data_IF_426582936932
#
_entry.id   IF_426582936932
#
_cell.length_a   1.000
_cell.length_b   1.000
_cell.length_c   1.000
_cell.angle_alpha   90.00
_cell.angle_beta   90.00
_cell.angle_gamma   90.00
#
_symmetry.space_group_name_H-M   'P 1'
#
loop_
_entity.id
_entity.type
_entity.pdbx_description
1 polymer ?
#
# COMPACT_ATOMS: atom_id res chain seq x y z
N UNK A 1 -28.87 -56.59 23.98
CA UNK A 1 -30.15 -56.90 24.25
C UNK A 1 -30.29 -55.85 25.39
N UNK A 2 -30.51 -54.71 25.09
CA UNK A 2 -32.25 -54.56 24.58
C UNK A 2 -33.38 -54.22 26.33
N UNK A 3 -33.39 -52.73 26.26
CA UNK A 3 -34.75 -52.53 26.56
C UNK A 3 -34.87 -50.78 27.26
N UNK A 4 -35.74 -50.00 26.28
CA UNK A 4 -36.11 -48.73 26.26
C UNK A 4 -36.73 -48.42 27.44
N UNK A 5 -36.96 -47.57 28.02
CA UNK A 5 -38.62 -47.32 27.92
C UNK A 5 -38.62 -45.10 27.93
N UNK A 6 -39.28 -44.52 27.27
CA UNK A 6 -40.68 -44.35 26.77
C UNK A 6 -40.65 -42.85 26.35
N UNK A 7 -41.17 -42.61 24.68
CA UNK A 7 -42.29 -42.45 24.68
C UNK A 7 -43.05 -41.16 25.45
N UNK A 8 -43.14 -39.94 24.62
CA UNK A 8 -44.65 -39.02 24.62
C UNK A 8 -44.49 -37.82 23.43
N UNK A 9 -45.38 -37.99 22.66
CA UNK A 9 -45.70 -37.14 21.65
C UNK A 9 -46.42 -35.91 22.04
N UNK A 10 -46.98 -35.27 21.46
CA UNK A 10 -46.31 -33.86 20.31
C UNK A 10 -47.10 -32.85 20.85
N UNK A 11 -47.09 -31.32 20.19
CA UNK A 11 -47.95 -30.43 19.65
C UNK A 11 -47.27 -29.54 19.27
N UNK A 12 -47.67 -28.64 17.77
CA UNK A 12 -47.16 -27.55 17.27
C UNK A 12 -47.68 -26.56 17.68
N UNK A 13 -46.33 -25.48 17.65
CA UNK A 13 -46.96 -23.83 17.53
C UNK A 13 -45.95 -23.27 17.02
N UNK A 14 -46.23 -22.84 14.92
CA UNK A 14 -45.81 -21.69 14.55
C UNK A 14 -45.34 -20.55 15.94
N UNK A 15 -44.04 -19.80 15.39
CA UNK A 15 -43.41 -18.54 15.98
C UNK A 15 -42.46 -18.10 15.10
N UNK A 16 -42.64 -17.10 14.56
CA UNK A 16 -41.42 -16.41 13.91
C UNK A 16 -40.56 -15.44 15.72
N UNK A 17 -39.88 -15.10 15.04
CA UNK A 17 -38.96 -14.25 15.88
C UNK A 17 -37.80 -13.92 15.14
N UNK A 18 -37.66 -13.10 14.62
CA UNK A 18 -36.37 -12.14 14.32
C UNK A 18 -35.68 -11.81 15.64
N UNK A 19 -34.07 -12.21 15.36
CA UNK A 19 -32.94 -11.97 16.58
C UNK A 19 -31.76 -11.21 16.16
N UNK A 20 -31.95 -9.83 15.77
CA UNK A 20 -30.54 -9.24 15.49
C UNK A 20 -29.70 -9.92 16.58
N UNK A 21 -28.74 -10.16 16.20
CA UNK A 21 -27.35 -9.67 17.17
C UNK A 21 -26.02 -9.43 16.19
N UNK A 22 -26.21 -7.88 15.81
CA UNK A 22 -25.24 -7.16 16.20
C UNK A 22 -23.84 -7.52 17.40
N UNK A 23 -23.28 -7.83 17.31
CA UNK A 23 -22.01 -7.64 18.11
C UNK A 23 -20.88 -6.96 17.24
N UNK A 24 -20.89 -5.38 17.08
CA UNK A 24 -20.20 -4.54 17.54
C UNK A 24 -19.43 -4.84 18.96
N UNK A 25 -17.56 -5.13 18.50
CA UNK A 25 -17.05 -4.99 19.17
C UNK A 25 -15.87 -3.54 18.79
N UNK A 26 -16.06 -2.97 18.79
CA UNK A 26 -15.05 -1.65 18.87
C UNK A 26 -14.76 -1.28 20.29
N UNK A 27 -13.84 -2.21 20.74
CA UNK A 27 -13.03 -1.64 22.22
C UNK A 27 -11.22 -1.67 21.89
N UNK A 28 -10.77 -0.89 21.45
CA UNK A 28 -9.58 -0.66 21.35
C UNK A 28 -9.01 0.48 22.50
N UNK A 29 -9.05 0.90 23.60
CA UNK A 29 -7.89 1.62 24.26
C UNK A 29 -6.68 1.67 24.26
N UNK A 30 -5.79 2.36 23.99
CA UNK A 30 -4.86 2.38 23.90
C UNK A 30 -4.03 3.39 24.71
N UNK A 31 -3.01 3.46 25.81
CA UNK A 31 -2.57 4.00 26.31
C UNK A 31 -0.60 3.42 26.36
N UNK A 32 -0.21 3.85 25.44
CA UNK A 32 1.00 3.52 24.71
C UNK A 32 2.31 3.11 26.07
N UNK A 33 2.21 1.44 25.30
CA UNK A 33 2.83 0.32 26.00
C UNK A 33 3.79 -0.47 25.53
N UNK A 34 4.58 -1.08 25.47
CA UNK A 34 4.51 -2.70 24.95
C UNK A 34 4.17 -3.68 24.22
N UNK A 35 3.05 -3.31 24.39
CA UNK A 35 1.13 -4.15 24.19
C UNK A 35 1.20 -4.27 22.87
N UNK A 36 1.61 -3.60 21.62
CA UNK A 36 1.32 -3.72 20.39
C UNK A 36 2.03 -5.05 19.42
N UNK A 37 3.55 -4.93 20.31
CA UNK A 37 4.18 -6.16 19.60
C UNK A 37 3.58 -7.53 20.11
N UNK A 38 3.46 -7.65 21.07
CA UNK A 38 2.72 -8.96 21.92
C UNK A 38 1.21 -8.86 21.67
N UNK A 39 0.32 -8.16 21.22
CA UNK A 39 -0.79 -8.32 20.71
C UNK A 39 -0.55 -9.19 19.24
N UNK A 40 0.20 -8.55 18.48
CA UNK A 40 0.20 -9.16 17.32
C UNK A 40 1.34 -10.61 17.18
N UNK A 41 1.94 -10.80 18.00
CA UNK A 41 2.36 -11.83 17.99
C UNK A 41 1.12 -13.25 18.77
N UNK A 42 0.78 -12.81 19.83
CA UNK A 42 -0.60 -13.88 20.38
C UNK A 42 -1.57 -13.81 19.71
N UNK A 43 -2.13 -12.43 18.35
CA UNK A 43 -3.28 -12.67 18.05
C UNK A 43 -2.89 -13.77 16.74
N UNK A 44 -1.95 -13.82 15.76
CA UNK A 44 -2.00 -14.37 15.39
C UNK A 44 -1.04 -15.80 15.48
N UNK A 45 -0.73 -16.21 16.71
CA UNK A 45 -0.70 -17.33 17.24
C UNK A 45 1.28 -17.61 17.39
N UNK A 46 1.94 -17.11 16.85
CA UNK A 46 3.30 -17.22 16.66
C UNK A 46 3.98 -17.02 17.38
N UNK A 47 5.21 -17.79 17.79
CA UNK A 47 6.61 -18.29 18.63
C UNK A 47 6.71 -16.65 18.99
N UNK A 48 6.87 -16.68 20.56
CA UNK A 48 6.65 -15.34 21.30
C UNK A 48 8.42 -14.90 21.12
N UNK A 49 9.14 -13.70 21.44
CA UNK A 49 10.07 -13.28 20.27
C UNK A 49 11.72 -13.64 21.59
N UNK A 50 10.98 -14.21 22.88
CA UNK A 50 11.84 -14.49 23.86
C UNK A 50 12.64 -15.89 23.42
N UNK A 51 11.77 -17.04 22.86
CA UNK A 51 12.13 -18.31 22.10
C UNK A 51 12.98 -18.14 20.77
N UNK A 52 11.99 -17.27 19.75
CA UNK A 52 12.69 -16.89 18.60
C UNK A 52 13.93 -16.27 18.54
N UNK A 53 14.27 -15.80 19.13
CA UNK A 53 15.89 -15.00 19.25
C UNK A 53 16.32 -16.29 18.87
N UNK A 54 16.34 -17.57 19.49
CA UNK A 54 17.02 -18.38 19.37
C UNK A 54 17.58 -19.51 17.73
N UNK A 55 16.10 -19.18 17.18
CA UNK A 55 16.28 -19.40 15.46
C UNK A 55 16.93 -18.33 15.02
N UNK A 56 17.13 -17.23 14.91
CA UNK A 56 17.63 -16.19 14.66
C UNK A 56 19.05 -16.45 15.25
N UNK A 57 19.82 -16.70 16.24
CA UNK A 57 21.15 -16.66 16.74
C UNK A 57 21.95 -18.15 15.96
N UNK A 58 20.75 -19.46 15.87
CA UNK A 58 21.27 -20.54 14.78
C UNK A 58 21.52 -20.02 13.49
N UNK A 59 20.46 -18.95 13.05
CA UNK A 59 20.85 -18.47 11.42
C UNK A 59 22.00 -17.98 11.27
N UNK A 60 22.09 -17.18 12.50
CA UNK A 60 23.48 -16.27 12.36
C UNK A 60 24.79 -17.19 12.50
N UNK A 61 24.72 -18.06 12.79
CA UNK A 61 25.89 -19.19 13.46
C UNK A 61 26.06 -19.96 11.89
N UNK A 62 25.05 -20.18 10.97
CA UNK A 62 24.80 -20.95 9.85
C UNK A 62 25.78 -19.63 8.60
N UNK A 63 25.11 -18.17 8.74
CA UNK A 63 25.63 -17.42 8.11
C UNK A 63 27.05 -17.05 7.97
N UNK A 64 27.49 -16.46 9.33
CA UNK A 64 28.51 -15.55 9.41
C UNK A 64 29.65 -16.55 10.66
N UNK A 65 29.11 -18.26 11.11
CA UNK A 65 29.82 -18.87 11.21
C UNK A 65 29.62 -18.73 13.05
N UNK A 66 30.15 -19.92 13.53
CA UNK A 66 29.72 -20.57 14.94
C UNK A 66 29.49 -19.78 16.08
N UNK A 67 30.47 -18.98 16.36
CA UNK A 67 30.50 -17.69 16.91
C UNK A 67 29.47 -16.45 17.31
N UNK A 68 28.94 -16.21 15.59
CA UNK A 68 28.10 -15.04 15.52
C UNK A 68 26.94 -15.42 16.80
N UNK A 69 26.49 -16.08 16.11
CA UNK A 69 25.25 -16.26 17.14
C UNK A 69 24.96 -16.16 18.54
N UNK A 70 26.69 -16.30 19.05
CA UNK A 70 26.80 -15.83 20.96
C UNK A 70 26.67 -14.65 20.86
N UNK A 71 27.52 -13.86 20.19
CA UNK A 71 27.85 -12.65 19.98
C UNK A 71 26.90 -11.62 19.86
N UNK A 72 26.15 -11.56 18.96
CA UNK A 72 24.96 -11.04 18.51
C UNK A 72 23.80 -10.64 19.64
N UNK A 73 24.12 -9.01 19.44
CA UNK A 73 22.74 -8.10 20.08
C UNK A 73 21.68 -8.70 19.22
N UNK A 74 20.72 -9.25 19.92
CA UNK A 74 19.18 -9.22 19.06
C UNK A 74 18.09 -8.65 19.38
N UNK A 75 17.05 -7.35 19.23
CA UNK A 75 16.80 -6.91 19.76
C UNK A 75 15.59 -6.72 18.89
N UNK A 76 13.85 -6.55 19.45
CA UNK A 76 13.08 -7.01 19.24
C UNK A 76 12.44 -5.40 18.62
N UNK A 77 12.50 -5.16 17.64
CA UNK A 77 11.52 -3.84 17.24
C UNK A 77 10.06 -4.14 16.61
N UNK A 78 9.12 -2.73 16.64
CA UNK A 78 8.01 -2.70 16.64
C UNK A 78 8.06 -2.77 14.95
N UNK A 79 6.58 -3.69 14.20
CA UNK A 79 6.61 -3.79 12.91
C UNK A 79 5.19 -3.75 12.63
N UNK A 80 4.96 -3.76 11.44
CA UNK A 80 3.41 -3.82 11.44
C UNK A 80 3.06 -4.87 11.29
N UNK A 81 1.84 -5.78 10.95
CA UNK A 81 1.17 -6.45 11.15
C UNK A 81 1.13 -7.64 10.00
N UNK A 82 2.05 -7.43 8.60
CA UNK A 82 2.86 -7.96 8.39
C UNK A 82 4.16 -8.77 8.05
N UNK A 83 5.17 -8.20 9.11
CA UNK A 83 6.26 -8.94 9.28
C UNK A 83 6.60 -8.76 10.86
N UNK A 84 7.59 -9.56 10.99
CA UNK A 84 8.13 -9.71 12.33
C UNK A 84 9.42 -9.14 12.02
N UNK A 85 10.00 -7.93 12.74
CA UNK A 85 11.22 -7.28 12.27
C UNK A 85 11.81 -7.26 13.80
N UNK A 86 13.14 -7.98 13.67
CA UNK A 86 14.04 -8.05 14.42
C UNK A 86 15.51 -6.96 14.07
N UNK A 87 16.16 -6.81 15.08
CA UNK A 87 17.19 -5.98 15.15
C UNK A 87 18.48 -6.47 15.51
N UNK A 88 19.43 -6.75 14.55
CA UNK A 88 20.49 -7.80 14.57
C UNK A 88 21.76 -6.76 14.54
N UNK A 89 22.64 -6.82 15.71
CA UNK A 89 23.57 -6.56 15.82
C UNK A 89 24.88 -7.12 15.62
N UNK A 90 26.17 -7.04 14.82
CA UNK A 90 27.48 -8.27 14.88
C UNK A 90 28.48 -7.36 14.66
N UNK A 91 29.71 -7.94 15.36
CA UNK A 91 30.78 -7.72 15.08
C UNK A 91 31.56 -7.98 14.05
N UNK A 92 31.21 -8.11 12.98
CA UNK A 92 32.09 -8.32 11.55
C UNK A 92 33.33 -7.86 11.31
N UNK A 93 34.24 -8.31 11.17
CA UNK A 93 35.32 -7.84 10.86
C UNK A 93 35.96 -6.69 11.70
N UNK A 94 36.33 -6.74 12.70
CA UNK A 94 35.97 -5.80 14.12
C UNK A 94 35.30 -4.49 14.25
N UNK A 95 34.43 -4.37 13.04
CA UNK A 95 33.13 -3.46 12.60
C UNK A 95 31.90 -3.76 13.01
N UNK A 96 31.67 -3.05 14.21
CA UNK A 96 29.62 -3.42 14.40
C UNK A 96 28.93 -2.97 13.20
N UNK A 97 28.48 -3.58 13.11
CA UNK A 97 27.05 -3.86 11.53
C UNK A 97 25.87 -3.67 12.40
N UNK A 98 24.75 -3.02 11.51
CA UNK A 98 23.44 -3.15 12.22
C UNK A 98 22.35 -3.70 10.68
N UNK A 99 21.81 -4.92 11.54
CA UNK A 99 20.95 -5.38 10.47
C UNK A 99 19.43 -5.75 10.33
N UNK A 100 18.81 -5.53 9.90
CA UNK A 100 17.20 -5.79 10.41
C UNK A 100 16.95 -7.29 9.63
N UNK A 101 16.33 -8.08 10.28
CA UNK A 101 15.75 -9.38 10.02
C UNK A 101 14.43 -9.35 9.96
N UNK A 102 14.01 -9.35 8.58
CA UNK A 102 12.52 -9.30 8.05
C UNK A 102 11.89 -10.89 8.08
N UNK A 103 11.31 -11.25 8.70
CA UNK A 103 10.48 -12.53 8.52
C UNK A 103 9.20 -12.32 8.41
N UNK A 104 8.61 -12.43 7.05
CA UNK A 104 6.85 -12.37 6.86
C UNK A 104 6.13 -13.38 7.79
N UNK A 105 4.95 -12.96 8.08
CA UNK A 105 3.95 -13.36 9.05
C UNK A 105 3.18 -14.62 7.94
N UNK A 106 3.00 -14.59 7.12
CA UNK A 106 2.10 -15.16 5.94
C UNK A 106 3.08 -15.92 4.99
N UNK A 107 2.09 -17.22 4.75
CA UNK A 107 3.44 -18.13 3.88
C UNK A 107 3.19 -18.29 2.44
N UNK A 108 2.56 -16.55 2.09
CA UNK A 108 2.08 -16.57 0.99
C UNK A 108 2.99 -15.37 0.30
N UNK A 109 3.81 -14.84 1.02
CA UNK A 109 5.11 -13.52 0.74
C UNK A 109 6.37 -14.27 -0.33
N UNK A 110 6.34 -13.47 -1.04
CA UNK A 110 7.15 -13.67 -2.52
C UNK A 110 8.90 -13.05 -1.90
N UNK A 111 9.68 -13.44 -1.30
CA UNK A 111 10.45 -12.78 -0.66
C UNK A 111 11.54 -12.07 -1.89
N UNK A 112 11.94 -13.28 -2.50
CA UNK A 112 12.33 -12.66 -3.92
C UNK A 112 12.14 -11.76 -4.87
N UNK A 113 10.81 -11.33 -4.91
CA UNK A 113 10.20 -10.68 -5.33
C UNK A 113 10.11 -9.13 -4.78
N UNK A 114 10.24 -9.34 -3.41
CA UNK A 114 10.73 -8.03 -2.45
C UNK A 114 12.47 -7.63 -2.72
N UNK A 115 13.17 -8.83 -2.51
CA UNK A 115 14.39 -8.51 -2.92
C UNK A 115 14.91 -7.87 -4.11
N UNK A 116 14.42 -8.72 -5.35
CA UNK A 116 14.59 -7.74 -6.27
C UNK A 116 13.98 -6.48 -6.75
N UNK A 117 13.26 -5.93 -6.25
CA UNK A 117 12.62 -4.81 -5.89
C UNK A 117 13.51 -3.87 -5.05
N UNK A 118 13.96 -4.21 -3.92
CA UNK A 118 14.83 -3.57 -3.20
C UNK A 118 16.35 -3.28 -3.63
N UNK A 119 17.10 -4.43 -4.50
CA UNK A 119 18.17 -4.30 -5.68
C UNK A 119 17.89 -2.59 -7.14
N UNK A 120 16.95 -3.59 -7.60
CA UNK A 120 16.79 -2.54 -8.16
C UNK A 120 16.34 -0.92 -7.97
N UNK A 121 15.78 -0.75 -6.95
CA UNK A 121 15.84 0.53 -6.76
C UNK A 121 17.17 0.92 -5.71
N UNK A 122 18.10 0.40 -4.97
CA UNK A 122 18.99 0.70 -4.66
C UNK A 122 20.12 1.14 -4.99
N UNK A 123 20.32 1.77 -6.23
CA UNK A 123 21.06 2.56 -7.31
C UNK A 123 20.77 3.88 -6.82
N UNK A 124 19.28 4.17 -6.91
CA UNK A 124 18.77 5.20 -6.91
C UNK A 124 18.13 6.33 -6.24
N UNK A 125 17.17 5.48 -5.38
CA UNK A 125 16.99 5.93 -3.33
C UNK A 125 17.59 4.97 -2.47
N UNK A 126 17.67 5.49 -1.23
CA UNK A 126 17.98 5.47 0.37
C UNK A 126 17.09 3.94 0.22
N UNK A 127 17.24 3.18 -0.06
CA UNK A 127 16.66 2.13 0.31
C UNK A 127 17.07 0.78 0.98
N UNK A 128 17.16 -0.04 2.03
CA UNK A 128 17.57 -1.27 2.55
C UNK A 128 18.75 -1.67 1.54
N UNK A 129 19.82 -2.13 1.80
CA UNK A 129 20.98 -3.35 1.67
C UNK A 129 20.39 -4.53 1.94
N UNK A 130 19.83 -5.58 1.20
CA UNK A 130 19.53 -6.87 1.17
C UNK A 130 20.99 -7.73 1.35
N UNK A 131 21.13 -7.77 2.29
CA UNK A 131 22.76 -9.11 3.09
C UNK A 131 22.32 -10.34 2.65
N UNK A 132 21.31 -10.91 3.02
CA UNK A 132 20.87 -12.31 2.31
C UNK A 132 19.09 -12.47 2.50
N UNK A 133 18.54 -13.61 2.04
CA UNK A 133 17.24 -14.12 2.33
C UNK A 133 17.68 -15.53 1.97
N UNK A 134 15.84 -16.31 2.19
CA UNK A 134 15.44 -17.38 1.82
C UNK A 134 14.38 -17.09 1.61
N UNK A 135 13.70 -17.86 0.69
CA UNK A 135 12.25 -17.92 -0.06
C UNK A 135 11.72 -18.91 0.93
N UNK A 136 12.31 -19.93 1.01
CA UNK A 136 12.21 -21.69 1.50
C UNK A 136 11.95 -21.23 2.87
N UNK A 137 11.78 -22.34 3.35
CA UNK A 137 11.45 -23.12 4.98
C UNK A 137 12.50 -23.84 5.69
N UNK A 138 13.71 -25.07 4.42
CA UNK A 138 14.77 -25.51 4.90
C UNK A 138 15.70 -24.57 5.52
N UNK A 139 15.50 -24.09 6.58
CA UNK A 139 16.55 -22.83 7.37
C UNK A 139 16.21 -23.16 8.53
N UNK A 140 16.94 -22.20 9.93
CA UNK A 140 17.08 -21.97 10.96
C UNK A 140 15.80 -21.06 11.24
N UNK A 141 15.03 -20.42 10.61
CA UNK A 141 13.98 -20.06 10.85
C UNK A 141 12.53 -20.63 10.82
N UNK A 142 12.58 -22.00 9.67
CA UNK A 142 11.76 -22.52 9.77
C UNK A 142 10.78 -21.59 8.97
N UNK A 143 11.24 -20.63 7.95
CA UNK A 143 10.10 -19.77 7.06
C UNK A 143 11.20 -18.51 6.04
N UNK A 144 10.62 -17.92 5.46
CA UNK A 144 11.27 -16.80 5.11
C UNK A 144 11.39 -16.14 5.36
N UNK A 145 12.55 -15.46 4.91
CA UNK A 145 13.27 -14.14 5.57
C UNK A 145 14.39 -13.40 5.03
N UNK A 146 14.49 -11.98 4.58
CA UNK A 146 15.16 -11.09 4.00
C UNK A 146 16.06 -10.64 5.48
N UNK A 147 17.33 -10.78 5.33
CA UNK A 147 17.93 -9.89 6.26
C UNK A 147 18.64 -8.92 5.58
N UNK A 148 19.10 -7.19 5.58
CA UNK A 148 19.37 -6.10 5.40
C UNK A 148 19.56 -5.29 6.27
N UNK A 149 20.68 -4.49 5.87
CA UNK A 149 21.60 -3.60 6.57
C UNK A 149 20.53 -2.33 6.98
N UNK A 150 20.54 -2.03 8.02
CA UNK A 150 19.97 -1.03 8.74
C UNK A 150 20.12 -0.15 8.30
N UNK A 151 19.44 0.66 8.17
CA UNK A 151 19.19 2.76 7.36
C UNK A 151 19.54 3.50 8.56
N UNK A 152 20.25 4.34 8.10
CA UNK A 152 20.52 5.40 9.48
C UNK A 152 19.79 6.01 10.02
N UNK A 153 19.38 7.05 10.77
CA UNK A 153 18.37 7.72 10.69
C UNK A 153 17.07 7.22 12.15
N UNK A 154 16.17 8.00 12.14
CA UNK A 154 15.05 7.70 13.21
C UNK A 154 13.59 7.68 12.02
N UNK A 155 12.59 7.77 12.47
CA UNK A 155 11.31 7.73 11.56
C UNK A 155 10.63 8.89 11.87
N UNK A 156 10.61 9.58 10.46
CA UNK A 156 10.34 11.18 10.70
C UNK A 156 9.00 11.22 11.45
N UNK A 157 8.21 10.18 11.76
CA UNK A 157 6.65 10.46 12.55
C UNK A 157 7.20 10.74 13.61
N UNK A 158 7.85 10.22 13.97
CA UNK A 158 8.67 10.32 15.79
C UNK A 158 8.88 11.81 16.23
N UNK A 159 9.74 12.55 14.91
CA UNK A 159 10.17 13.71 15.21
C UNK A 159 9.39 14.84 14.89
N UNK A 160 8.02 14.46 14.07
CA UNK A 160 7.43 15.73 12.99
C UNK A 160 7.03 16.60 13.73
N UNK A 161 6.38 16.40 14.54
CA UNK A 161 6.21 17.53 15.90
C UNK A 161 7.13 18.19 16.57
N UNK A 162 8.16 17.46 17.10
CA UNK A 162 9.21 18.31 17.45
C UNK A 162 9.94 19.32 16.42
N UNK A 163 10.08 19.10 15.42
CA UNK A 163 10.29 19.99 14.22
C UNK A 163 10.37 21.43 14.19
N UNK A 164 10.89 22.44 14.15
CA UNK A 164 10.60 23.90 14.02
C UNK A 164 9.92 24.36 12.68
N UNK A 165 9.27 25.22 12.52
CA UNK A 165 8.69 25.58 11.23
C UNK A 165 9.68 25.51 9.88
N UNK A 166 11.08 25.99 10.45
CA UNK A 166 11.89 25.96 9.28
C UNK A 166 12.55 24.49 8.82
N UNK A 167 12.99 23.82 9.99
CA UNK A 167 13.26 22.31 9.72
C UNK A 167 11.98 21.32 9.30
N UNK A 168 10.40 22.15 9.21
CA UNK A 168 9.45 21.43 8.29
C UNK A 168 9.50 21.99 7.28
N UNK A 169 9.77 23.25 6.81
CA UNK A 169 10.08 23.58 5.50
C UNK A 169 11.16 23.11 4.81
N UNK A 170 12.07 22.96 5.28
CA UNK A 170 13.23 22.19 4.44
C UNK A 170 12.95 20.20 4.54
N UNK A 171 12.36 20.29 5.39
CA UNK A 171 11.54 18.75 4.98
C UNK A 171 11.11 18.72 4.06
N UNK A 172 9.64 19.44 3.98
CA UNK A 172 9.12 19.54 2.92
C UNK A 172 9.23 19.89 1.54
N UNK A 173 10.35 20.51 1.59
CA UNK A 173 11.42 20.61 -0.27
C UNK A 173 12.06 19.45 -0.60
N UNK A 174 12.56 18.38 0.57
CA UNK A 174 13.53 17.06 1.29
C UNK A 174 11.84 16.30 0.32
N UNK A 175 10.98 16.15 0.53
CA UNK A 175 9.85 15.17 0.46
C UNK A 175 9.09 15.53 -1.41
N UNK A 176 9.48 16.88 -1.70
CA UNK A 176 8.91 17.44 -3.05
C UNK A 176 10.03 16.64 -3.60
N UNK A 177 11.64 16.92 -4.03
CA UNK A 177 12.64 16.28 -4.08
C UNK A 177 12.89 15.36 -4.42
N UNK A 178 12.37 14.10 -3.17
CA UNK A 178 11.74 12.83 -3.26
C UNK A 178 11.13 12.05 -4.10
N UNK A 179 9.96 12.90 -4.23
CA UNK A 179 8.38 12.43 -4.82
C UNK A 179 8.75 12.47 -6.64
N UNK A 180 9.47 13.80 -6.57
CA UNK A 180 9.71 14.03 -8.61
C UNK A 180 10.85 12.92 -8.51
N UNK A 181 11.90 12.91 -7.67
CA UNK A 181 12.78 11.41 -8.19
C UNK A 181 12.22 10.24 -8.00
N UNK A 182 11.21 9.86 -7.26
CA UNK A 182 10.41 8.55 -7.53
C UNK A 182 9.88 8.31 -8.82
N UNK A 183 8.98 9.87 -9.65
CA UNK A 183 8.33 10.08 -10.52
C UNK A 183 9.45 9.72 -12.24
N UNK A 184 10.52 10.08 -11.96
CA UNK A 184 11.72 9.91 -12.57
C UNK A 184 11.71 8.80 -12.72
N UNK A 185 11.84 7.62 -12.04
CA UNK A 185 12.13 6.50 -12.02
C UNK A 185 11.96 5.46 -13.66
N UNK A 186 12.77 5.25 -14.30
CA UNK A 186 13.11 4.10 -15.33
C UNK A 186 11.80 2.91 -15.13
N UNK A 187 10.91 3.07 -15.62
CA UNK A 187 9.96 1.66 -14.72
C UNK A 187 10.19 1.05 -16.33
N UNK A 188 9.80 -0.63 -16.15
CA UNK A 188 9.67 -1.13 -17.04
C UNK A 188 8.09 -0.93 -17.69
N UNK A 189 7.86 -1.31 -19.02
CA UNK A 189 6.84 -1.35 -19.51
C UNK A 189 5.33 -1.91 -18.60
N UNK A 190 4.36 -0.87 -18.54
CA UNK A 190 2.82 -1.51 -18.03
C UNK A 190 2.77 -0.78 -16.93
N UNK A 191 1.24 -0.98 -16.74
CA UNK A 191 0.66 -0.59 -15.54
C UNK A 191 -0.06 -1.62 -14.39
N UNK A 192 0.85 -1.70 -13.26
CA UNK A 192 0.33 -3.06 -11.85
C UNK A 192 1.69 -3.08 -11.39
N UNK A 193 1.53 -3.71 -10.52
CA UNK A 193 2.13 -4.44 -9.13
C UNK A 193 3.92 -3.97 -9.56
N UNK A 194 4.53 -3.74 -9.58
CA UNK A 194 6.42 -4.41 -9.70
C UNK A 194 6.70 -5.90 -8.97
N UNK A 195 7.21 -6.64 -9.72
CA UNK A 195 7.59 -7.75 -9.24
C UNK A 195 9.03 -7.97 -9.89
N UNK A 196 9.98 -8.77 -9.24
CA UNK A 196 10.87 -9.51 -9.55
C UNK A 196 10.95 -10.64 -10.42
N UNK A 197 11.78 -10.70 -11.94
CA UNK A 197 11.69 -12.04 -12.16
C UNK A 197 12.46 -13.20 -11.80
N UNK A 198 12.50 -14.45 -12.68
CA UNK A 198 13.40 -15.50 -12.12
C UNK A 198 14.78 -14.48 -12.99
N UNK A 199 15.20 -14.33 -13.41
CA UNK A 199 16.45 -13.69 -13.67
C UNK A 199 16.94 -12.35 -12.82
N UNK A 200 16.07 -11.86 -11.91
CA UNK A 200 16.11 -10.68 -11.01
C UNK A 200 16.26 -9.59 -11.23
N UNK A 201 15.34 -9.60 -12.94
CA UNK A 201 14.73 -7.84 -13.61
C UNK A 201 13.53 -7.38 -13.13
N UNK A 202 13.36 -6.47 -12.87
CA UNK A 202 11.92 -5.68 -12.47
C UNK A 202 11.26 -5.75 -13.93
N UNK A 203 9.95 -6.22 -13.32
CA UNK A 203 8.90 -6.45 -13.87
C UNK A 203 7.56 -5.99 -13.54
N UNK A 204 6.56 -5.27 -14.39
CA UNK A 204 5.15 -5.16 -14.51
C UNK A 204 4.47 -6.24 -14.36
N UNK A 205 3.46 -6.75 -13.45
CA UNK A 205 2.49 -7.96 -12.85
C UNK A 205 1.11 -7.66 -12.64
N UNK A 206 0.88 -8.97 -12.75
CA UNK A 206 -0.99 -8.76 -13.15
C UNK A 206 -1.38 -8.53 -11.58
N UNK A 207 -1.89 -7.76 -11.06
CA UNK A 207 -2.82 -7.86 -9.71
C UNK A 207 -3.57 -9.25 -9.34
N UNK A 208 -3.88 -9.73 -8.10
CA UNK A 208 -4.58 -11.40 -8.15
C UNK A 208 -5.96 -10.76 -8.52
N UNK A 209 -7.09 -11.36 -9.26
CA UNK A 209 -8.36 -11.28 -8.74
C UNK A 209 -8.99 -11.82 -7.62
N UNK A 210 -8.47 -12.11 -6.44
CA UNK A 210 -8.77 -12.84 -5.19
C UNK A 210 -8.66 -11.70 -4.31
N UNK A 211 -9.53 -11.95 -3.39
CA UNK A 211 -9.63 -10.72 -2.20
C UNK A 211 -8.25 -10.72 -2.01
N UNK A 212 -7.60 -9.38 -0.96
CA UNK A 212 -6.74 -9.35 -0.24
C UNK A 212 -6.01 -10.03 0.61
N UNK A 213 -7.47 -11.35 1.82
CA UNK A 213 -7.18 -11.94 2.25
C UNK A 213 -6.94 -13.32 1.65
N UNK A 214 -7.38 -13.62 0.85
CA UNK A 214 -7.36 -15.25 -0.01
C UNK A 214 -5.68 -15.75 0.02
N UNK A 215 -5.63 -16.98 0.35
CA UNK A 215 -4.18 -17.70 0.06
C UNK A 215 -3.75 -16.98 -1.24
N UNK A 216 -4.30 -16.91 -2.51
CA UNK A 216 -4.29 -17.10 -3.78
C UNK A 216 -3.69 -15.92 -4.39
N UNK A 217 -3.20 -14.88 -3.29
CA UNK A 217 -3.14 -13.30 -3.25
C UNK A 217 -1.77 -12.88 -3.89
N UNK A 218 -1.37 -13.89 -4.89
CA UNK A 218 -0.14 -14.54 -5.30
C UNK A 218 -0.51 -13.57 -6.46
N UNK A 219 0.87 -12.24 -6.57
CA UNK A 219 1.18 -12.06 -8.00
C UNK A 219 1.31 -12.61 -9.15
N UNK A 220 0.29 -12.68 -9.98
CA UNK A 220 0.43 -13.57 -11.46
C UNK A 220 1.62 -13.34 -11.82
N UNK A 221 2.81 -13.86 -11.36
CA UNK A 221 4.32 -13.66 -11.75
C UNK A 221 4.20 -14.64 -13.49
N UNK A 222 3.55 -15.48 -13.51
CA UNK A 222 3.99 -16.79 -14.65
C UNK A 222 2.72 -16.11 -15.80
N UNK A 223 2.79 -15.23 -16.71
CA UNK A 223 2.22 -14.61 -18.09
C UNK A 223 1.94 -16.16 -19.10
N UNK A 224 2.16 -17.51 -18.31
CA UNK A 224 2.34 -18.58 -19.63
C UNK A 224 1.30 -19.23 -18.87
N UNK A 225 0.84 -19.09 -18.00
CA UNK A 225 -0.44 -20.50 -17.74
C UNK A 225 -1.94 -20.16 -18.03
N UNK A 226 -2.07 -21.06 -18.81
CA UNK A 226 -3.31 -21.58 -19.89
C UNK A 226 -3.27 -20.83 -21.50
N UNK A 227 -2.25 -21.25 -21.62
CA UNK A 227 -2.30 -21.09 -23.51
C UNK A 227 -2.23 -19.55 -23.96
N UNK A 228 -1.90 -18.65 -23.25
CA UNK A 228 -2.54 -17.23 -24.33
C UNK A 228 -1.14 -16.15 -23.66
N UNK A 229 -0.82 -15.55 -24.69
CA UNK A 229 -0.01 -14.19 -23.80
C UNK A 229 -0.90 -13.17 -22.77
N UNK A 230 -1.05 -12.93 -21.61
CA UNK A 230 -1.68 -12.11 -20.51
C UNK A 230 -1.05 -10.93 -21.34
N UNK A 231 -1.74 -10.00 -21.74
CA UNK A 231 -1.44 -9.26 -22.07
C UNK A 231 -1.38 -7.84 -20.84
N UNK A 232 0.00 -7.57 -20.56
CA UNK A 232 0.31 -6.34 -19.32
C UNK A 232 -0.16 -5.07 -20.06
N UNK A 233 -1.36 -4.25 -19.49
CA UNK A 233 -1.95 -3.07 -19.97
C UNK A 233 -0.51 -1.98 -19.89
N UNK A 234 -0.45 -1.79 -21.02
CA UNK A 234 0.17 -0.15 -21.13
C UNK A 234 -0.06 0.98 -20.81
N UNK A 235 -1.15 1.15 -20.99
CA UNK A 235 -2.41 2.71 -20.53
C UNK A 235 -2.98 2.53 -19.72
N UNK A 236 -3.45 3.87 -18.60
CA UNK A 236 -4.78 3.62 -17.40
C UNK A 236 -6.11 3.26 -18.09
N UNK A 237 -6.22 2.89 -19.75
CA UNK A 237 -7.87 2.95 -20.00
C UNK A 237 -7.69 1.37 -20.13
N UNK A 238 -6.50 0.67 -20.85
CA UNK A 238 -6.37 -0.29 -20.90
C UNK A 238 -6.10 -1.25 -20.00
N UNK A 239 -5.93 -0.84 -18.46
CA UNK A 239 -5.55 -1.00 -17.17
C UNK A 239 -6.67 -1.44 -16.76
N UNK A 240 -7.82 -0.05 -16.82
CA UNK A 240 -9.11 -0.46 -15.94
C UNK A 240 -10.35 -1.16 -16.83
N UNK A 241 -10.14 -1.26 -18.47
CA UNK A 241 -10.54 -1.94 -18.99
C UNK A 241 -10.64 -3.81 -18.69
N UNK A 242 -9.41 -3.93 -18.69
CA UNK A 242 -8.16 -5.50 -18.61
C UNK A 242 -9.20 -5.90 -17.49
N UNK A 243 -8.46 -4.89 -16.15
CA UNK A 243 -8.77 -5.80 -15.07
C UNK A 243 -10.71 -5.68 -14.62
N UNK A 244 -11.30 -4.63 -14.70
CA UNK A 244 -12.75 -4.72 -14.67
C UNK A 244 -13.55 -5.79 -15.13
N UNK A 245 -12.87 -5.94 -16.60
CA UNK A 245 -13.44 -7.42 -17.63
C UNK A 245 -13.16 -8.71 -16.73
N UNK A 246 -11.99 -8.91 -16.11
CA UNK A 246 -11.60 -9.84 -15.59
C UNK A 246 -12.08 -10.42 -14.58
N UNK A 247 -12.50 -9.01 -13.25
CA UNK A 247 -12.74 -9.65 -12.36
C UNK A 247 -14.64 -9.33 -12.90
N UNK A 248 -15.38 -9.28 -13.87
CA UNK A 248 -16.63 -9.65 -14.27
C UNK A 248 -16.48 -10.88 -14.47
N UNK A 249 -15.86 -11.33 -15.45
CA UNK A 249 -15.91 -13.00 -15.63
C UNK A 249 -15.43 -13.74 -14.88
N UNK A 250 -14.80 -13.26 -13.74
CA UNK A 250 -15.00 -14.06 -12.00
C UNK A 250 -16.00 -14.59 -11.58
N UNK A 251 -16.77 -13.03 -11.50
CA UNK A 251 -17.93 -12.97 -10.89
C UNK A 251 -18.87 -13.43 -11.45
N UNK A 252 -19.05 -13.89 -12.68
CA UNK A 252 -19.81 -14.95 -13.75
C UNK A 252 -19.37 -16.41 -13.42
N UNK A 253 -17.90 -16.57 -13.63
CA UNK A 253 -17.97 -18.24 -12.72
C UNK A 253 -17.96 -18.51 -11.79
N UNK A 254 -17.84 -17.71 -10.89
CA UNK A 254 -18.17 -18.25 -9.56
C UNK A 254 -19.69 -18.34 -9.47
N UNK A 255 -20.70 -18.24 -10.02
CA UNK A 255 -21.60 -18.33 -9.75
C UNK A 255 -23.13 -17.57 -9.01
N UNK A 256 -23.93 -18.70 -8.50
CA UNK A 256 -25.19 -18.08 -7.71
C UNK A 256 -24.96 -16.76 -6.46
N UNK A 257 -25.08 -15.84 -6.43
CA UNK A 257 -24.99 -14.98 -5.53
C UNK A 257 -24.12 -13.65 -5.98
N UNK A 258 -23.03 -13.83 -6.83
CA UNK A 258 -22.38 -13.05 -7.55
C UNK A 258 -22.86 -11.71 -8.70
N UNK A 259 -24.20 -12.28 -9.28
CA UNK A 259 -25.04 -11.60 -10.14
C UNK A 259 -24.85 -9.66 -9.99
N UNK A 260 -24.72 -9.42 -8.51
CA UNK A 260 -24.78 -7.93 -8.70
C UNK A 260 -23.63 -7.48 -8.81
N UNK A 261 -22.65 -8.40 -8.40
CA UNK A 261 -20.64 -7.71 -8.82
C UNK A 261 -20.49 -7.95 -9.91
N UNK A 262 -21.38 -8.77 -10.56
CA UNK A 262 -21.35 -8.75 -12.59
C UNK A 262 -21.56 -7.31 -12.73
N UNK A 263 -22.94 -6.66 -12.05
CA UNK A 263 -23.62 -5.31 -13.01
C UNK A 263 -22.41 -4.20 -12.65
N UNK A 264 -22.15 -4.24 -11.33
CA UNK A 264 -21.41 -3.12 -10.55
C UNK A 264 -20.10 -2.98 -11.45
N UNK A 265 -18.98 -4.09 -11.70
CA UNK A 265 -18.62 -4.25 -12.61
C UNK A 265 -18.70 -3.76 -14.56
N UNK A 266 -19.82 -3.98 -15.06
CA UNK A 266 -20.08 -3.42 -15.68
C UNK A 266 -20.80 -1.99 -16.23
N UNK A 267 -20.98 -2.00 -14.46
CA UNK A 267 -21.56 -0.32 -14.57
C UNK A 267 -20.14 1.01 -14.56
N UNK A 268 -19.26 -0.11 -13.24
CA UNK A 268 -17.47 0.78 -13.76
C UNK A 268 -17.37 0.89 -14.74
N UNK A 269 -17.13 -0.06 -15.83
CA UNK A 269 -16.67 -0.29 -16.81
C UNK A 269 -17.04 0.38 -18.17
N UNK A 270 -18.36 0.95 -17.65
CA UNK A 270 -19.14 1.79 -18.66
C UNK A 270 -18.42 3.76 -18.06
N UNK A 271 -18.59 3.58 -17.04
CA UNK A 271 -18.35 4.93 -15.86
C UNK A 271 -16.54 4.84 -16.84
N UNK A 272 -15.75 4.37 -16.30
CA UNK A 272 -14.43 4.63 -16.48
C UNK A 272 -14.09 4.65 -18.42
N UNK A 273 -15.10 4.61 -19.48
CA UNK A 273 -15.24 4.82 -20.96
C UNK A 273 -15.63 6.29 -20.88
N UNK A 274 -16.79 6.93 -19.66
CA UNK A 274 -16.62 8.50 -19.82
C UNK A 274 -15.26 9.06 -19.24
N UNK A 275 -15.60 8.78 -18.12
CA UNK A 275 -13.99 9.53 -17.43
C UNK A 275 -12.90 9.55 -17.79
N UNK A 276 -12.32 8.36 -18.70
CA UNK A 276 -11.02 8.59 -19.02
C UNK A 276 -10.72 9.04 -20.76
N UNK A 277 -12.49 8.92 -21.06
CA UNK A 277 -12.35 10.22 -22.11
C UNK A 277 -12.28 11.48 -21.99
N UNK A 278 -13.00 11.78 -21.21
CA UNK A 278 -13.52 13.27 -20.43
C UNK A 278 -12.41 13.90 -19.79
N UNK A 279 -11.34 13.41 -19.05
CA UNK A 279 -10.31 14.08 -18.74
C UNK A 279 -9.19 13.58 -19.75
N UNK A 280 -8.36 15.04 -19.70
CA UNK A 280 -7.37 15.10 -20.34
C UNK A 280 -5.68 14.70 -19.34
N UNK A 281 -5.44 12.85 -19.59
CA UNK A 281 -4.99 12.46 -18.82
C UNK A 281 -3.35 12.35 -19.60
N UNK A 282 -2.10 12.14 -19.08
CA UNK A 282 -1.00 11.84 -19.12
C UNK A 282 -0.90 10.51 -19.67
N UNK A 283 -0.13 10.61 -21.14
CA UNK A 283 0.44 8.95 -20.98
C UNK A 283 1.82 8.44 -20.17
N UNK A 284 2.09 9.51 -19.14
CA UNK A 284 3.57 8.99 -17.89
C UNK A 284 3.30 7.86 -17.16
N UNK A 285 3.78 7.31 -17.27
CA UNK A 285 3.59 5.95 -15.87
C UNK A 285 5.10 6.35 -15.09
N UNK A 286 4.30 6.29 -13.85
CA UNK A 286 5.57 6.69 -12.78
C UNK A 286 5.34 5.80 -11.74
N UNK A 287 6.28 5.96 -11.24
CA UNK A 287 6.80 4.14 -10.24
C UNK A 287 5.70 5.10 -8.51
N UNK A 288 5.06 4.60 -7.81
CA UNK A 288 4.40 4.47 -6.89
C UNK A 288 4.38 4.03 -5.61
N UNK A 289 4.72 4.25 -4.77
CA UNK A 289 4.83 3.78 -3.62
C UNK A 289 3.72 3.12 -2.89
N UNK A 290 3.01 3.41 -2.74
CA UNK A 290 1.55 3.34 -2.18
C UNK A 290 2.02 3.67 -0.94
N UNK A 291 2.68 3.96 -0.13
CA UNK A 291 3.04 4.12 1.19
C UNK A 291 3.81 5.63 1.72
N UNK A 292 3.82 6.18 0.80
CA UNK A 292 5.04 7.52 1.30
C UNK A 292 4.54 8.27 2.78
N UNK A 293 4.55 7.55 3.57
CA UNK A 293 4.37 7.93 4.93
C UNK A 293 5.38 8.66 6.06
N UNK A 294 4.85 9.26 6.89
CA UNK A 294 6.23 9.70 7.32
C UNK A 294 6.38 8.51 8.33
N UNK A 295 6.23 7.51 8.71
CA UNK A 295 6.38 6.30 9.73
C UNK A 295 7.61 5.10 8.49
N UNK A 296 7.49 5.39 7.02
CA UNK A 296 8.41 4.74 5.97
C UNK A 296 9.66 5.93 5.83
N UNK A 297 9.80 7.00 6.39
CA UNK A 297 10.78 7.87 5.89
C UNK A 297 12.08 7.66 7.56
N UNK A 298 13.00 7.78 7.25
CA UNK A 298 14.03 7.79 8.22
C UNK A 298 14.66 9.17 7.62
N UNK A 299 15.11 10.13 9.04
CA UNK A 299 15.73 10.87 8.92
C UNK A 299 16.68 11.39 9.92
N UNK A 300 17.85 11.35 9.74
CA UNK A 300 18.99 12.16 10.91
C UNK A 300 19.24 13.24 10.65
N UNK A 301 20.14 13.88 11.93
CA UNK A 301 20.63 15.06 11.75
C UNK A 301 22.04 15.56 11.77
N UNK A 302 22.51 15.83 10.68
CA UNK A 302 24.08 16.13 10.64
C UNK A 302 25.01 16.54 11.74
N UNK A 303 24.87 15.92 13.02
CA UNK A 303 25.80 16.40 14.30
C UNK A 303 24.58 17.60 14.77
N UNK A 304 25.33 17.88 16.10
CA UNK A 304 24.59 18.82 16.40
C UNK A 304 24.04 19.73 16.30
N UNK A 305 22.96 20.93 15.49
CA UNK A 305 22.36 22.16 15.26
C UNK A 305 22.93 22.16 13.45
N UNK A 306 23.06 20.68 13.14
CA UNK A 306 23.08 20.63 11.25
C UNK A 306 21.41 20.52 11.10
N UNK A 307 21.55 20.41 10.13
CA UNK A 307 19.45 20.28 9.50
C UNK A 307 19.32 18.43 9.09
N UNK A 308 18.34 18.51 9.47
CA UNK A 308 17.64 17.06 8.88
C UNK A 308 17.51 16.91 7.35
N UNK A 309 18.15 15.51 7.44
CA UNK A 309 17.95 15.49 5.94
C UNK A 309 17.83 13.54 5.92
N UNK A 310 16.41 13.79 4.66
CA UNK A 310 15.91 11.86 4.73
C UNK A 310 17.56 11.15 4.37
N UNK A 311 17.34 10.14 5.42
CA UNK A 311 18.48 9.24 5.20
C UNK A 311 18.06 7.59 4.39
N UNK A 312 16.51 7.48 4.63
CA UNK A 312 15.70 6.23 4.14
C UNK A 312 14.62 6.20 3.61
N UNK A 313 13.88 5.46 2.64
CA UNK A 313 12.53 5.12 2.45
C UNK A 313 12.31 3.49 2.49
N UNK A 314 11.23 3.36 3.33
CA UNK A 314 11.18 1.88 4.08
C UNK A 314 9.67 1.52 3.18
N UNK A 315 9.78 0.13 3.36
CA UNK A 315 8.29 -0.14 2.38
C UNK A 315 8.04 -0.18 1.68
N UNK A 316 8.63 -1.03 0.27
CA UNK A 316 8.74 -1.04 -1.09
C UNK A 316 7.70 -2.20 -1.10
N UNK A 317 7.27 -2.39 -0.61
CA UNK A 317 6.79 -3.76 -1.02
C UNK A 317 5.26 -3.93 -2.00
N UNK A 318 4.68 -3.02 -1.73
CA UNK A 318 3.25 -3.11 -2.67
C UNK A 318 3.70 -1.79 -3.85
N UNK A 319 4.77 -1.39 -4.00
CA UNK A 319 4.93 -0.76 -5.10
C UNK A 319 4.65 -0.88 -6.57
N UNK A 320 4.30 -0.06 -7.54
CA UNK A 320 3.58 -0.66 -8.63
C UNK A 320 4.23 0.70 -9.61
N UNK A 321 3.56 0.52 -10.96
CA UNK A 321 4.10 1.19 -12.33
C UNK A 321 2.66 1.58 -12.18
N UNK A 322 2.37 3.03 -11.74
CA UNK A 322 0.95 3.53 -12.26
C UNK A 322 0.77 4.90 -13.01
N UNK A 323 -0.16 5.08 -13.65
CA UNK A 323 -0.21 6.31 -14.37
C UNK A 323 -0.28 7.50 -13.46
N UNK A 324 0.33 8.47 -14.00
CA UNK A 324 0.91 9.62 -12.82
C UNK A 324 -0.14 10.35 -12.50
N UNK A 325 -1.88 10.14 -13.13
CA UNK A 325 -2.86 10.99 -12.57
C UNK A 325 -3.01 10.25 -11.15
N UNK A 326 -2.57 8.86 -10.65
CA UNK A 326 -2.65 7.90 -9.50
C UNK A 326 -1.71 8.14 -8.48
N UNK A 327 -0.31 8.08 -9.43
CA UNK A 327 0.70 8.12 -8.23
C UNK A 327 1.45 9.12 -7.85
N UNK A 328 0.95 10.68 -8.22
CA UNK A 328 0.99 11.88 -7.76
C UNK A 328 -0.27 11.94 -6.36
N UNK A 329 0.51 11.46 -5.28
CA UNK A 329 -0.26 11.69 -4.11
C UNK A 329 0.06 12.85 -3.16
N UNK A 330 -0.78 13.41 -2.55
CA UNK A 330 -0.83 15.07 -1.89
C UNK A 330 -0.11 14.63 -0.47
N UNK A 331 0.83 14.94 -0.30
CA UNK A 331 1.42 14.48 1.06
C UNK A 331 1.35 15.61 2.74
N UNK A 332 -0.28 15.33 2.85
CA UNK A 332 -0.62 16.41 3.32
C UNK A 332 -0.50 16.31 4.98
N UNK A 333 0.09 15.35 5.37
CA UNK A 333 0.93 14.90 6.83
C UNK A 333 2.02 15.95 6.84
N UNK A 334 2.58 16.50 5.78
CA UNK A 334 3.26 17.77 6.40
C UNK A 334 3.35 18.63 6.72
N UNK A 335 1.82 19.83 6.23
CA UNK A 335 1.49 20.31 6.93
C UNK A 335 -0.02 20.34 7.73
N UNK A 336 0.04 19.41 8.52
CA UNK A 336 -0.86 19.02 9.64
C UNK A 336 -1.11 19.80 10.47
N UNK A 337 -2.04 20.77 11.78
CA UNK A 337 -1.72 20.94 12.58
C UNK A 337 -1.19 19.75 13.86
N UNK A 338 -0.45 20.61 14.56
CA UNK A 338 0.13 20.22 15.46
C UNK A 338 -0.63 19.55 16.67
N UNK A 339 -0.75 17.99 17.13
CA UNK A 339 -1.69 18.00 17.81
C UNK A 339 -3.50 16.90 17.06
N UNK A 340 -3.36 17.23 15.77
CA UNK A 340 -4.80 17.04 14.76
C UNK A 340 -4.11 15.57 14.00
N UNK A 341 -3.68 14.79 14.61
CA UNK A 341 -3.59 13.45 13.99
C UNK A 341 -4.91 12.76 14.29
N UNK A 342 -5.74 12.40 13.65
CA UNK A 342 -6.97 11.80 13.14
C UNK A 342 -6.26 10.24 13.37
N UNK A 343 -7.13 9.91 13.93
CA UNK A 343 -7.10 8.19 14.18
C UNK A 343 -7.34 7.43 12.98
N UNK A 344 -8.27 8.32 11.60
CA UNK A 344 -8.56 7.17 10.63
C UNK A 344 -7.53 8.15 9.49
N UNK A 345 -6.41 8.00 9.43
CA UNK A 345 -5.51 9.11 8.63
C UNK A 345 -5.30 8.39 7.69
N UNK A 346 -5.81 8.23 6.27
CA UNK A 346 -5.60 8.12 5.09
C UNK A 346 -4.31 8.80 4.47
N UNK A 347 -3.14 8.50 4.81
CA UNK A 347 -1.93 9.51 3.90
C UNK A 347 -2.24 9.74 2.27
N UNK A 348 -2.77 8.81 2.06
CA UNK A 348 -2.82 9.23 0.71
C UNK A 348 -3.89 9.92 -0.42
N UNK A 349 -4.85 10.21 0.66
CA UNK A 349 -6.07 10.59 0.60
C UNK A 349 -6.59 12.32 0.49
N UNK A 350 -4.95 12.96 1.06
CA UNK A 350 -5.55 14.40 0.98
C UNK A 350 -5.76 15.21 0.20
N UNK A 351 -6.60 16.22 0.63
CA UNK A 351 -7.32 17.42 -0.37
C UNK A 351 -6.03 18.53 -0.51
N UNK A 352 -5.44 18.82 -1.88
CA UNK A 352 -4.88 20.01 -2.06
C UNK A 352 -5.88 20.96 -1.36
N UNK A 353 -6.99 21.24 -1.66
CA UNK A 353 -8.03 22.50 -1.62
C UNK A 353 -8.62 22.14 -0.15
N UNK A 354 -7.86 21.54 0.63
CA UNK A 354 -8.53 21.55 2.38
C UNK A 354 -7.91 23.09 2.44
N UNK A 355 -8.68 23.92 2.91
CA UNK A 355 -8.51 25.45 3.82
C UNK A 355 -7.19 24.87 5.02
N UNK A 356 -5.52 25.43 4.49
CA UNK A 356 -5.09 25.86 5.97
C UNK A 356 -5.34 26.91 6.54
N UNK A 357 -5.69 26.59 7.98
CA UNK A 357 -6.06 27.88 8.82
C UNK A 357 -5.34 28.55 9.38
N UNK A 358 -4.00 27.50 9.99
CA UNK A 358 -2.32 28.19 10.70
C UNK A 358 -1.53 28.27 9.74
N UNK A 359 -0.96 29.71 10.52
CA UNK A 359 0.13 30.52 9.48
C UNK A 359 1.02 29.33 9.44
N UNK A 360 2.06 29.20 9.80
CA UNK A 360 2.86 27.85 9.78
C UNK A 360 2.19 26.41 8.90
N UNK A 361 1.17 26.13 9.19
CA UNK A 361 0.96 24.96 8.19
C UNK A 361 1.03 25.88 6.50
N UNK A 362 0.31 26.89 6.45
CA UNK A 362 0.26 27.57 5.11
C UNK A 362 1.88 27.61 4.51
N UNK A 363 2.71 28.32 5.38
CA UNK A 363 3.85 28.48 4.97
C UNK A 363 4.42 26.70 4.61
N UNK A 364 4.55 26.21 5.24
CA UNK A 364 5.05 24.71 4.73
C UNK A 364 4.36 24.02 3.26
N UNK A 365 3.00 23.97 3.56
CA UNK A 365 2.76 23.92 1.91
C UNK A 365 2.98 24.76 1.05
N UNK A 366 2.70 25.86 0.98
CA UNK A 366 3.50 26.83 0.05
C UNK A 366 4.99 26.46 -0.31
N UNK A 367 5.75 26.15 0.77
CA UNK A 367 7.38 25.44 0.64
C UNK A 367 7.14 24.32 -0.28
N UNK A 368 6.51 23.43 -0.17
CA UNK A 368 5.98 21.99 -0.99
C UNK A 368 5.74 22.21 -1.96
N UNK A 369 4.42 23.13 -2.27
CA UNK A 369 3.76 23.26 -3.56
C UNK A 369 4.66 24.19 -4.62
N UNK A 370 5.68 24.98 -4.17
CA UNK A 370 6.56 25.58 -4.93
C UNK A 370 7.64 24.92 -5.53
N UNK A 371 8.12 24.29 -4.53
CA UNK A 371 9.74 23.17 -4.88
C UNK A 371 9.10 21.98 -6.26
N UNK A 372 7.95 21.12 -5.65
CA UNK A 372 7.43 20.11 -6.81
C UNK A 372 6.82 20.86 -8.06
N UNK A 373 6.48 22.10 -8.01
CA UNK A 373 5.55 22.64 -9.08
C UNK A 373 7.11 23.18 -9.82
N UNK A 374 8.13 23.59 -9.20
CA UNK A 374 9.15 23.55 -10.20
C UNK A 374 10.11 22.39 -10.87
N UNK A 375 9.84 21.28 -9.84
CA UNK A 375 10.36 20.02 -10.53
C UNK A 375 9.39 19.09 -10.97
N UNK A 376 7.98 19.09 -11.32
CA UNK A 376 7.08 18.49 -11.78
C UNK A 376 5.99 19.61 -12.43
N UNK A 377 6.54 20.74 -13.25
CA UNK A 377 4.78 21.56 -13.52
C UNK A 377 3.54 20.66 -13.60
N UNK A 378 2.88 21.76 -12.68
CA UNK A 378 1.11 20.85 -12.90
C UNK A 378 0.69 19.66 -12.23
N UNK A 379 2.09 19.74 -11.19
CA UNK A 379 1.75 18.26 -10.39
C UNK A 379 0.34 18.88 -9.31
N UNK A 380 0.32 20.35 -9.21
CA UNK A 380 -0.67 20.75 -8.17
C UNK A 380 -2.35 20.54 -8.94
N UNK A 381 -2.11 20.68 -10.50
CA UNK A 381 -3.22 20.70 -10.89
C UNK A 381 -3.72 19.20 -11.84
N UNK A 382 -2.79 18.66 -11.68
CA UNK A 382 -3.07 17.04 -11.69
C UNK A 382 -3.82 16.68 -10.79
N UNK A 383 -3.64 16.58 -9.42
CA UNK A 383 -3.80 16.35 -7.64
C UNK A 383 -5.27 16.96 -7.79
N UNK A 384 -5.78 18.11 -7.72
CA UNK A 384 -7.30 18.42 -8.02
C UNK A 384 -7.48 17.45 -8.92
N UNK A 385 -7.06 16.99 -10.33
CA UNK A 385 -8.04 16.39 -11.39
C UNK A 385 -8.83 15.45 -10.74
N UNK A 386 -7.51 14.54 -10.45
CA UNK A 386 -7.51 12.98 -9.79
C UNK A 386 -8.43 12.75 -8.21
N UNK A 387 -8.44 13.78 -7.43
CA UNK A 387 -9.36 13.87 -6.72
C UNK A 387 -11.31 14.10 -6.53
N UNK A 388 -11.29 15.42 -7.58
CA UNK A 388 -12.23 15.67 -8.16
C UNK A 388 -13.40 14.62 -8.81
N UNK A 389 -12.30 13.88 -9.37
CA UNK A 389 -13.05 13.16 -10.97
C UNK A 389 -12.57 10.96 -10.29
N UNK A 390 -12.78 11.19 -9.38
CA UNK A 390 -12.96 9.72 -9.05
C UNK A 390 -12.00 8.43 -9.82
N UNK A 391 -11.44 8.80 -10.38
CA UNK A 391 -10.11 8.72 -10.78
C UNK A 391 -9.21 7.50 -10.13
N UNK A 392 -9.32 7.90 -8.95
CA UNK A 392 -8.20 6.69 -7.74
C UNK A 392 -9.05 5.88 -7.89
N UNK A 393 -10.51 6.31 -7.20
CA UNK A 393 -11.35 5.62 -6.80
C UNK A 393 -11.62 4.32 -8.26
N UNK A 394 -11.85 4.56 -8.69
CA UNK A 394 -11.69 3.61 -9.88
C UNK A 394 -10.62 2.94 -10.40
N UNK A 395 -9.45 3.62 -10.28
CA UNK A 395 -7.61 2.60 -10.49
C UNK A 395 -7.75 1.84 -9.17
N UNK A 396 -8.49 2.21 -7.88
CA UNK A 396 -8.23 1.06 -6.77
C UNK A 396 -9.32 -0.71 -6.88
N UNK A 397 -10.66 0.16 -7.64
CA UNK A 397 -11.38 -0.88 -7.78
C UNK A 397 -10.89 -1.65 -9.26
N UNK A 398 -10.53 -0.90 -10.23
CA UNK A 398 -9.63 -2.33 -11.36
C UNK A 398 -8.25 -2.67 -10.52
N UNK A 399 -7.66 -2.38 -9.53
CA UNK A 399 -6.37 -2.87 -9.21
C UNK A 399 -7.26 -4.04 -8.03
N UNK A 400 -7.90 -4.16 -7.12
CA UNK A 400 -8.39 -4.63 -5.99
C UNK A 400 -9.42 -5.36 -6.12
N UNK A 401 -10.36 -4.70 -6.75
CA UNK A 401 -11.82 -5.25 -7.04
C UNK A 401 -13.19 -4.66 -5.87
N UNK A 402 -13.77 -5.24 -5.91
CA UNK A 402 -14.93 -4.93 -5.07
C UNK A 402 -15.36 -6.11 -3.73
N UNK A 403 -14.84 -5.97 -2.53
CA UNK A 403 -14.89 -6.90 -1.53
C UNK A 403 -15.65 -6.50 -0.54
N UNK A 404 -15.66 -5.75 0.00
CA UNK A 404 -16.47 -4.36 0.75
C UNK A 404 -17.65 -3.91 0.95
N UNK A 405 -18.41 -3.24 2.05
CA UNK A 405 -19.66 -2.25 1.26
C UNK A 405 -19.41 -0.66 0.99
N UNK A 406 -18.14 -1.01 1.97
CA UNK A 406 -17.45 0.77 1.59
C UNK A 406 -16.98 0.85 -0.24
N UNK A 407 -16.45 -0.70 -0.69
CA UNK A 407 -15.93 -0.70 -1.94
C UNK A 407 -17.07 -0.26 -2.76
N UNK A 408 -18.32 -0.68 -2.51
CA UNK A 408 -19.70 -0.79 -3.39
C UNK A 408 -20.05 1.12 -3.06
N UNK A 409 -20.46 1.80 -2.30
CA UNK A 409 -19.89 3.23 -1.82
C UNK A 409 -19.32 3.56 -2.83
N UNK A 410 -17.44 3.56 -2.86
CA UNK A 410 -16.80 4.22 -4.03
C UNK A 410 -17.18 3.90 -5.86
N UNK A 411 -17.78 2.91 -5.61
CA UNK A 411 -18.14 2.24 -6.90
C UNK A 411 -19.41 3.20 -7.80
N UNK A 412 -20.24 3.76 -6.35
CA UNK A 412 -21.80 3.86 -7.15
C UNK A 412 -21.18 6.17 -7.10
N UNK A 413 -20.02 6.43 -6.24
CA UNK A 413 -19.67 7.65 -6.42
C UNK A 413 -18.82 7.81 -7.84
N UNK A 414 -18.22 6.85 -8.50
CA UNK A 414 -17.54 6.92 -9.54
C UNK A 414 -18.51 6.50 -11.13
N UNK A 415 -19.66 5.92 -10.15
CA UNK A 415 -20.65 6.28 -11.46
C UNK A 415 -21.70 7.32 -11.82
N UNK A 416 -22.07 7.92 -10.60
CA UNK A 416 -22.32 9.02 -10.50
C UNK A 416 -21.85 10.23 -10.76
N UNK A 417 -20.56 10.47 -10.78
CA UNK A 417 -20.19 11.50 -11.17
C UNK A 417 -19.87 11.19 -12.92
N UNK A 418 -19.74 10.24 -13.26
CA UNK A 418 -19.54 9.84 -14.95
C UNK A 418 -21.24 10.46 -15.53
N UNK A 419 -22.13 9.87 -14.64
CA UNK A 419 -23.47 9.89 -15.08
C UNK A 419 -23.75 11.76 -15.25
N UNK A 420 -23.17 12.26 -14.60
CA UNK A 420 -23.16 13.89 -14.32
C UNK A 420 -22.53 14.97 -15.26
N UNK A 421 -21.50 14.12 -15.68
CA UNK A 421 -20.86 14.31 -16.92
C UNK A 421 -21.22 14.29 -18.81
N UNK A 422 -22.19 13.19 -18.33
CA UNK A 422 -22.81 12.55 -19.76
C UNK A 422 -23.93 13.57 -19.77
N UNK A 423 -24.52 14.17 -18.97
CA UNK A 423 -25.42 14.85 -18.94
C UNK A 423 -25.16 16.80 -19.23
N UNK A 424 -24.21 16.99 -18.49
CA UNK A 424 -23.79 18.05 -18.81
C UNK A 424 -23.01 18.52 -20.09
N UNK A 425 -22.97 16.93 -20.56
CA UNK A 425 -21.92 17.48 -22.47
C UNK A 425 -23.67 17.34 -23.06
N UNK A 426 -24.31 16.52 -22.58
CA UNK A 426 -25.94 16.91 -23.42
C UNK A 426 -26.53 18.21 -23.76
N UNK A 427 -26.40 18.39 -22.07
CA UNK A 427 -26.68 20.13 -22.09
C UNK A 427 -26.41 20.93 -22.45
N UNK A 428 -25.02 21.18 -23.02
CA UNK A 428 -23.73 22.04 -23.66
C UNK A 428 -24.38 21.66 -25.29
N UNK A 429 -24.52 20.37 -25.43
CA UNK A 429 -24.64 20.07 -26.71
C UNK A 429 -26.16 20.98 -27.47
N UNK A 430 -27.45 20.38 -26.36
CA UNK A 430 -28.45 21.47 -26.79
C UNK A 430 -28.48 22.87 -26.59
N UNK A 431 -27.32 23.41 -25.62
CA UNK A 431 -27.47 24.79 -25.81
C UNK A 431 -26.74 25.77 -27.17
N UNK A 432 -25.86 24.28 -27.68
CA UNK A 432 -25.35 24.95 -28.80
C UNK A 432 -26.18 24.98 -30.09
N UNK A 433 -26.71 23.68 -30.01
CA UNK A 433 -28.06 23.40 -31.00
C UNK A 433 -29.34 24.63 -31.14
N UNK A 434 -29.45 24.95 -30.00
CA UNK A 434 -30.63 26.15 -29.89
C UNK A 434 -29.81 27.88 -30.48
N UNK A 435 -28.50 27.87 -30.29
CA UNK A 435 -28.27 29.11 -30.52
C UNK A 435 -27.90 29.23 -31.78
N UNK A 436 -27.76 28.22 -32.51
CA UNK A 436 -27.83 27.73 -34.54
C UNK A 436 -28.59 28.05 -35.01
N UNK A 437 -30.24 27.38 -34.29
CA UNK A 437 -31.17 28.33 -35.15
C UNK A 437 -31.50 29.28 -35.01
N UNK A 438 -31.15 29.97 -33.91
CA UNK A 438 -31.50 31.46 -34.11
C UNK A 438 -30.87 32.50 -34.57
#
# INVERSE_FOLDING_TARGET
MSSSPGHCHPDHSDRSSDVNSDVDSDVDSDVGSDADSETSTVEYSHEPFDTYQNRVRELLCVLYGSNAGRVAEISRLSGGGFNRIIGVTLLLDGHRKHFILRVPRFDNVNVSAQVCILRSLRPFFPVPEVESYDSGTDNSLEGPYILMHRLPGQSLYDILEELDIDERCDMAKQIAQLIAKIHSFALPPGVGPLYGDTEGNLRVGRSPTSPPWSEDKKIIEDLNDAGGRVLIPMTFSEFVTTRLAEFSADALRAGSGQEFKVKLYDQLLHASNILLRTFTLSDRIALFHRDLAPRNILVDRNGEGGSWTVTGVLDWDDCEAAPYEIAGVWPGWLWQSRGEVEMDFEENEWDPDIPVTNEESKRIKQVFVKEIEELEPGFQEMARRTRDNCLRQLYERARGGIWSTQHIKEVERVVAVAQGLTQADEAAKNMRSTTVEA
#
